data_IF_953411864540
#
_entry.id   IF_953411864540
#
_cell.length_a   1.000
_cell.length_b   1.000
_cell.length_c   1.000
_cell.angle_alpha   90.00
_cell.angle_beta   90.00
_cell.angle_gamma   90.00
#
_symmetry.space_group_name_H-M   'P 1'
#
loop_
_entity.id
_entity.type
_entity.pdbx_description
1 polymer ?
#
# COMPACT_ATOMS: atom_id res chain seq x y z
N UNK A 1 25.71 -5.88 -3.85
CA UNK A 1 24.38 -5.29 -3.95
C UNK A 1 24.87 -3.70 -3.03
N UNK A 2 24.61 -2.77 -4.13
CA UNK A 2 24.53 -1.44 -2.59
C UNK A 2 23.61 -1.39 -1.68
N UNK A 3 23.61 -1.65 -0.54
CA UNK A 3 22.49 -1.56 0.42
C UNK A 3 22.36 -0.18 0.81
N UNK A 4 21.33 0.54 0.02
CA UNK A 4 20.83 2.05 0.22
C UNK A 4 20.37 2.25 1.51
N UNK A 5 19.66 1.03 2.67
CA UNK A 5 19.57 1.34 3.82
C UNK A 5 20.30 1.33 4.77
N UNK A 6 21.79 1.17 4.45
CA UNK A 6 22.87 2.14 5.72
C UNK A 6 23.38 3.11 4.95
N UNK A 7 23.10 3.59 3.74
CA UNK A 7 23.42 5.18 3.69
C UNK A 7 22.87 6.34 4.32
N UNK A 8 24.00 7.15 5.15
CA UNK A 8 23.79 8.21 6.00
C UNK A 8 23.06 9.26 5.15
N UNK A 9 22.93 9.64 4.05
CA UNK A 9 22.10 10.35 2.72
C UNK A 9 20.66 9.81 2.90
N UNK A 10 20.30 8.27 2.60
CA UNK A 10 19.01 7.82 2.40
C UNK A 10 18.39 8.42 4.10
N UNK A 11 19.17 8.30 5.13
CA UNK A 11 18.21 7.88 6.22
C UNK A 11 18.32 9.56 6.98
N UNK A 12 19.19 10.25 5.88
CA UNK A 12 19.25 12.36 6.02
C UNK A 12 17.50 12.75 5.53
N UNK A 13 17.66 11.93 4.25
CA UNK A 13 16.46 12.51 2.69
C UNK A 13 15.48 12.08 3.64
N UNK A 14 14.76 10.55 4.52
CA UNK A 14 13.43 10.05 4.87
C UNK A 14 13.52 10.74 6.14
N UNK A 15 14.38 11.39 6.70
CA UNK A 15 14.29 12.59 8.32
C UNK A 15 13.72 13.87 7.62
N UNK A 16 14.20 13.92 6.73
CA UNK A 16 13.93 15.80 6.31
C UNK A 16 13.10 15.69 5.05
N UNK A 17 13.11 14.99 4.20
CA UNK A 17 11.83 15.14 2.87
C UNK A 17 10.70 14.42 3.54
N UNK A 18 9.56 14.93 3.55
CA UNK A 18 8.10 14.53 3.52
C UNK A 18 8.00 13.79 2.57
N UNK A 19 7.54 12.51 2.81
CA UNK A 19 7.10 11.09 2.12
C UNK A 19 5.46 10.75 2.08
N UNK A 20 5.18 10.71 0.83
CA UNK A 20 3.92 9.83 0.35
C UNK A 20 4.63 8.40 -0.21
N UNK A 21 4.22 7.15 0.99
CA UNK A 21 5.10 6.00 0.01
C UNK A 21 3.39 5.27 -0.15
N UNK A 22 3.80 4.51 -0.99
CA UNK A 22 3.15 3.45 -1.73
C UNK A 22 3.93 1.79 -1.20
N UNK A 23 3.20 0.96 -1.02
CA UNK A 23 3.92 -0.44 -1.30
C UNK A 23 3.89 -1.30 -2.85
N UNK A 24 4.85 -1.90 -3.12
CA UNK A 24 5.52 -3.03 -3.68
C UNK A 24 5.03 -4.71 -3.84
N UNK A 25 5.85 -4.90 -5.18
CA UNK A 25 5.02 -6.39 -4.74
C UNK A 25 6.02 -6.94 -4.00
N UNK A 26 7.64 -6.13 -3.66
CA UNK A 26 8.54 -6.93 -2.84
C UNK A 26 8.82 -6.33 -1.16
N UNK A 27 7.68 -5.57 -1.42
CA UNK A 27 7.50 -5.75 -0.30
C UNK A 27 6.68 -6.36 0.70
N UNK A 28 6.23 -7.26 0.18
CA UNK A 28 5.36 -8.38 0.79
C UNK A 28 6.76 -10.01 -0.15
N UNK A 29 6.53 -10.05 -1.28
CA UNK A 29 7.11 -11.07 -1.91
C UNK A 29 7.49 -10.71 -3.47
N UNK A 30 8.48 -11.09 -4.18
CA UNK A 30 8.42 -11.05 -5.55
C UNK A 30 7.08 -11.51 -6.23
N UNK A 31 6.46 -10.89 -7.16
CA UNK A 31 5.57 -11.10 -7.67
C UNK A 31 4.09 -11.19 -7.14
N UNK A 32 3.85 -10.95 -5.97
CA UNK A 32 2.82 -10.89 -5.30
C UNK A 32 1.09 -10.15 -6.40
N UNK A 33 0.55 -11.49 -6.54
CA UNK A 33 -0.34 -11.38 -6.91
C UNK A 33 -0.41 -12.12 -8.41
N UNK A 34 0.49 -12.72 -9.25
CA UNK A 34 0.88 -13.32 -10.22
C UNK A 34 0.79 -14.62 -10.03
N UNK A 35 1.04 -15.19 -8.55
CA UNK A 35 0.81 -16.62 -8.66
C UNK A 35 -0.15 -17.84 -9.03
N UNK A 36 -0.27 -18.63 -9.46
CA UNK A 36 -1.43 -19.71 -9.38
C UNK A 36 -2.51 -19.03 -8.41
N UNK A 37 -4.06 -19.50 -8.57
CA UNK A 37 -4.98 -19.18 -7.69
C UNK A 37 -4.71 -20.09 -6.26
N UNK A 38 -3.95 -21.04 -6.63
CA UNK A 38 -4.25 -22.46 -5.30
C UNK A 38 -2.84 -21.68 -4.35
N UNK A 39 -1.79 -21.08 -5.29
CA UNK A 39 -0.82 -20.80 -3.99
C UNK A 39 -0.89 -19.29 -3.80
N UNK A 40 -1.67 -18.45 -4.11
CA UNK A 40 -2.25 -17.12 -3.71
C UNK A 40 -3.24 -17.44 -2.28
N UNK A 41 -3.68 -18.57 -2.93
CA UNK A 41 -4.80 -18.72 -1.76
C UNK A 41 -4.21 -19.40 -0.65
N UNK A 42 -3.66 -19.99 -0.28
CA UNK A 42 -2.88 -20.71 0.50
C UNK A 42 -2.88 -20.03 1.69
N UNK A 43 -2.78 -20.89 3.16
CA UNK A 43 -2.53 -20.21 4.24
C UNK A 43 -1.58 -19.12 4.56
N UNK A 44 -0.45 -19.70 3.82
CA UNK A 44 0.86 -19.28 4.48
C UNK A 44 0.91 -17.36 3.52
N UNK A 45 0.64 -17.79 2.11
CA UNK A 45 0.31 -16.52 1.17
C UNK A 45 -0.31 -15.48 1.82
N UNK A 46 -1.47 -16.16 2.02
CA UNK A 46 -2.34 -14.94 2.93
C UNK A 46 -1.73 -14.24 4.19
N UNK A 47 -1.28 -15.21 5.27
CA UNK A 47 -0.90 -14.78 6.31
C UNK A 47 0.49 -13.57 6.12
N UNK A 48 1.26 -14.07 5.19
CA UNK A 48 2.39 -12.96 5.05
C UNK A 48 1.48 -11.79 4.10
N UNK A 49 0.76 -11.57 3.57
CA UNK A 49 -0.31 -10.68 2.49
C UNK A 49 -0.22 -9.72 3.65
N UNK A 50 -1.49 -10.43 4.87
CA UNK A 50 -2.07 -9.89 5.99
C UNK A 50 -0.88 -8.83 6.92
N UNK A 51 0.14 -9.84 7.20
CA UNK A 51 1.22 -9.12 8.27
C UNK A 51 1.60 -8.12 7.45
N UNK A 52 2.31 -7.89 6.10
CA UNK A 52 2.56 -7.17 5.20
C UNK A 52 1.72 -5.75 5.21
N UNK A 53 0.67 -5.82 5.00
CA UNK A 53 -0.73 -5.14 4.80
C UNK A 53 -0.47 -4.42 6.42
N UNK A 54 -0.68 -4.75 7.64
CA UNK A 54 -0.20 -4.39 9.24
C UNK A 54 1.03 -3.41 8.97
N UNK A 55 1.89 -4.26 8.85
CA UNK A 55 3.21 -3.31 8.60
C UNK A 55 3.48 -1.87 7.83
N UNK A 56 3.08 -2.10 6.91
CA UNK A 56 2.38 -0.89 5.96
C UNK A 56 1.94 -0.04 6.28
N UNK A 57 0.83 -0.50 7.11
CA UNK A 57 0.01 0.60 7.47
C UNK A 57 0.07 1.64 8.60
N UNK A 58 1.34 0.77 9.26
CA UNK A 58 1.86 0.97 10.69
C UNK A 58 3.27 1.91 10.43
N UNK A 59 3.79 1.50 9.11
CA UNK A 59 5.35 2.58 9.05
C UNK A 59 5.01 3.33 8.01
N UNK A 60 4.35 3.28 7.05
CA UNK A 60 4.69 3.95 5.98
C UNK A 60 2.88 4.80 6.06
N UNK A 61 2.15 4.83 6.70
CA UNK A 61 0.78 5.29 6.99
C UNK A 61 0.00 5.99 8.23
N UNK A 62 1.05 5.40 9.36
CA UNK A 62 0.97 5.76 10.81
C UNK A 62 -0.24 5.26 11.35
N UNK A 63 -1.08 4.54 10.37
CA UNK A 63 -2.53 4.02 11.05
C UNK A 63 -2.73 2.71 11.22
N UNK A 64 -3.56 1.81 11.77
CA UNK A 64 -3.99 0.90 11.92
C UNK A 64 -5.18 0.12 10.68
N UNK A 65 -5.11 -1.05 10.81
CA UNK A 65 -6.28 -1.66 9.57
C UNK A 65 -7.53 -0.82 10.12
N UNK A 66 -8.19 -0.59 11.59
CA UNK A 66 -9.44 -0.71 12.15
C UNK A 66 -9.38 1.20 11.94
N UNK A 67 -8.17 1.71 11.99
CA UNK A 67 -8.43 3.01 11.59
C UNK A 67 -8.00 3.99 10.20
N UNK A 68 -7.99 3.22 9.72
CA UNK A 68 -7.38 3.29 8.23
C UNK A 68 -8.36 4.38 7.39
N UNK A 69 -9.94 3.80 7.39
CA UNK A 69 -10.63 4.62 7.16
C UNK A 69 -11.27 6.09 8.12
N UNK A 70 -10.97 6.13 8.99
CA UNK A 70 -10.78 7.53 9.28
C UNK A 70 -9.59 8.15 9.26
N UNK A 71 -8.30 7.71 9.08
CA UNK A 71 -7.62 8.09 8.69
C UNK A 71 -7.43 8.72 7.03
N UNK A 72 -8.26 8.53 6.71
CA UNK A 72 -8.66 9.10 5.16
C UNK A 72 -7.90 8.01 3.89
N UNK A 73 -7.50 6.85 4.23
CA UNK A 73 -7.40 6.02 3.14
C UNK A 73 -8.90 4.88 2.66
N UNK A 74 -8.97 4.53 1.49
CA UNK A 74 -10.46 4.94 1.14
C UNK A 74 -10.04 3.01 -0.10
N UNK A 75 -11.39 2.78 -0.29
CA UNK A 75 -10.66 1.61 -1.64
C UNK A 75 -12.10 0.32 -0.74
N UNK A 76 -12.38 -0.73 -1.57
CA UNK A 76 -13.10 -1.67 -1.38
C UNK A 76 -12.43 -2.75 0.19
N UNK A 77 -11.63 -3.12 -0.51
CA UNK A 77 -10.03 -3.77 0.71
C UNK A 77 -9.05 -3.35 0.16
N UNK A 78 -8.45 -3.02 -0.68
CA UNK A 78 -7.26 -1.62 -0.15
C UNK A 78 -7.32 -0.36 0.55
N UNK A 79 -6.45 -0.04 0.55
CA UNK A 79 -6.00 1.59 1.11
C UNK A 79 -5.24 2.29 -0.11
N UNK A 80 -6.16 3.01 -1.02
CA UNK A 80 -5.97 4.15 -1.84
C UNK A 80 -5.87 5.26 -0.43
N UNK A 81 -4.42 6.21 -0.84
CA UNK A 81 -4.55 7.77 -0.08
C UNK A 81 -4.97 8.60 -1.59
N UNK A 82 -5.43 10.05 -1.22
CA UNK A 82 -5.38 10.70 -1.61
C UNK A 82 -5.04 12.19 -0.84
N UNK A 83 -3.94 12.62 -1.20
CA UNK A 83 -2.60 14.29 -0.33
C UNK A 83 -3.14 15.11 -1.45
N UNK A 84 -3.42 16.00 -0.81
CA UNK A 84 -3.09 17.28 -0.99
C UNK A 84 -2.08 18.33 -1.21
N UNK A 85 -1.77 18.73 -1.93
CA UNK A 85 0.13 19.17 -1.60
C UNK A 85 -0.30 20.30 -2.00
N UNK A 86 -0.22 21.39 -1.29
CA UNK A 86 -0.74 22.80 -2.03
C UNK A 86 -2.23 23.34 -2.85
N UNK A 87 -2.56 24.38 -3.08
CA UNK A 87 -3.48 24.98 -3.86
C UNK A 87 -3.92 24.12 -4.94
N UNK A 88 -2.82 23.53 -5.76
CA UNK A 88 -3.20 23.01 -6.48
C UNK A 88 -2.90 21.45 -7.51
N UNK A 89 -2.16 21.20 -6.27
CA UNK A 89 -1.74 19.28 -6.74
C UNK A 89 -2.23 18.44 -5.71
N UNK A 90 -3.09 17.63 -6.58
CA UNK A 90 -3.47 16.01 -5.96
C UNK A 90 -2.84 15.10 -6.12
N UNK A 91 -2.24 14.26 -5.19
CA UNK A 91 -1.78 12.99 -5.41
C UNK A 91 -2.60 12.31 -5.01
N UNK A 92 -3.00 10.81 -5.93
CA UNK A 92 -3.84 9.52 -5.94
C UNK A 92 -2.67 8.91 -5.48
N UNK A 93 -2.02 7.97 -4.37
CA UNK A 93 -1.84 7.21 -4.44
C UNK A 93 -2.47 5.44 -4.24
N UNK A 94 -2.36 4.85 -5.44
CA UNK A 94 -3.42 4.01 -5.17
C UNK A 94 -2.55 2.38 -4.97
N UNK A 95 -3.47 1.82 -4.64
CA UNK A 95 -3.03 0.56 -4.07
C UNK A 95 -3.65 -0.50 -4.61
N UNK A 96 -2.54 -0.80 -5.23
CA UNK A 96 -1.99 -2.12 -6.32
C UNK A 96 -1.86 -3.12 -6.20
N UNK A 97 -1.32 -3.92 -5.03
CA UNK A 97 -1.22 -5.24 -4.50
C UNK A 97 -2.47 -5.85 -3.90
N UNK A 98 -3.67 -4.99 -2.86
CA UNK A 98 -4.26 -5.99 -1.78
C UNK A 98 -5.66 -6.64 -2.49
N UNK A 99 -5.89 -5.90 -3.81
CA UNK A 99 -6.75 -6.77 -4.58
C UNK A 99 -6.47 -7.56 -5.61
N UNK A 100 -4.83 -7.68 -6.24
CA UNK A 100 -4.56 -7.92 -6.93
C UNK A 100 -4.59 -9.52 -7.36
N UNK A 101 -5.00 -10.09 -8.74
CA UNK A 101 -4.55 -11.27 -9.11
C UNK A 101 -3.97 -10.83 -10.56
N UNK A 102 -4.26 -12.23 -10.92
CA UNK A 102 -3.92 -12.40 -12.92
C UNK A 102 -4.55 -11.67 -13.35
N UNK A 103 -5.98 -11.05 -13.33
CA UNK A 103 -6.97 -10.24 -14.02
C UNK A 103 -7.38 -9.31 -13.09
N UNK A 104 -7.09 -8.96 -12.53
CA UNK A 104 -7.52 -7.71 -11.59
C UNK A 104 -6.76 -7.09 -11.02
N UNK A 105 -6.61 -5.84 -10.54
CA UNK A 105 -5.43 -4.71 -9.96
C UNK A 105 -6.20 -4.21 -8.87
N UNK A 106 -7.42 -3.62 -9.17
CA UNK A 106 -8.57 -3.36 -8.26
C UNK A 106 -9.83 -3.56 -8.91
N UNK A 107 -10.58 -4.02 -7.74
CA UNK A 107 -12.14 -4.29 -7.98
C UNK A 107 -13.00 -3.04 -8.59
N UNK A 108 -13.57 -2.99 -8.96
CA UNK A 108 -14.40 -2.24 -9.69
C UNK A 108 -15.39 -1.30 -8.60
N UNK A 109 -15.72 -1.92 -7.53
CA UNK A 109 -16.56 -1.22 -6.08
C UNK A 109 -15.48 0.29 -5.57
N UNK A 110 -14.24 0.12 -5.78
CA UNK A 110 -13.01 0.50 -5.06
C UNK A 110 -13.43 2.35 -5.59
N UNK A 111 -14.18 2.40 -6.48
CA UNK A 111 -14.47 3.77 -7.02
C UNK A 111 -16.02 4.11 -6.12
N UNK A 112 -16.45 3.23 -6.32
CA UNK A 112 -17.93 3.43 -5.87
C UNK A 112 -18.49 3.88 -4.10
N UNK A 113 -16.97 3.81 -3.92
CA UNK A 113 -16.94 4.30 -2.36
C UNK A 113 -16.55 5.91 -1.81
N UNK A 114 -15.86 6.27 -2.60
CA UNK A 114 -15.31 7.38 -3.05
C UNK A 114 -16.13 8.83 -2.45
N UNK A 115 -17.47 8.84 -2.52
CA UNK A 115 -18.57 10.05 -2.41
C UNK A 115 -18.36 10.52 -0.77
N UNK A 116 -17.16 10.29 -0.61
CA UNK A 116 -17.82 11.41 0.94
C UNK A 116 -15.90 11.43 1.28
N UNK A 117 -15.52 12.30 0.43
CA UNK A 117 -14.25 13.30 0.97
C UNK A 117 -14.49 14.08 1.17
#
# INVERSE_FOLDING_TARGET
>A
AEHWEYRPEMKRALGSIPSIMMWDDHDIFDSAGSYSPLLHQSPIMKGLFEMAQKIRLLFQHHTTPEKAREHRLFGYQGHNLLARCGPNLLILTADGQTERDAKTVQHEKTGERSGKC
#
